data_IF_751623697172
#
_entry.id   IF_751623697172
#
_cell.length_a   1.000
_cell.length_b   1.000
_cell.length_c   1.000
_cell.angle_alpha   90.00
_cell.angle_beta   90.00
_cell.angle_gamma   90.00
#
_symmetry.space_group_name_H-M   'P 1'
#
loop_
_entity.id
_entity.type
_entity.pdbx_description
1 polymer ?
#
# COMPACT_ATOMS: atom_id res chain seq x y z
N UNK A 1 38.84 48.56 55.83
CA UNK A 1 37.61 49.18 55.00
C UNK A 1 37.21 47.46 53.99
N UNK A 2 36.01 47.61 54.64
CA UNK A 2 35.77 46.38 54.03
C UNK A 2 34.45 46.46 52.99
N UNK A 3 34.81 45.93 51.63
CA UNK A 3 34.23 45.78 51.19
C UNK A 3 33.39 44.39 50.97
N UNK A 4 32.06 44.12 50.92
CA UNK A 4 30.80 43.14 51.23
C UNK A 4 30.79 42.70 49.77
N UNK A 5 31.00 41.81 49.39
CA UNK A 5 30.44 40.90 48.14
C UNK A 5 29.34 40.61 48.36
N UNK A 6 27.86 41.17 47.79
CA UNK A 6 26.84 40.49 47.89
C UNK A 6 26.70 39.95 46.60
N UNK A 7 26.77 38.08 47.11
CA UNK A 7 26.83 37.37 45.57
C UNK A 7 25.34 36.72 45.24
N UNK A 8 24.78 37.63 44.41
CA UNK A 8 23.17 37.43 43.70
C UNK A 8 22.74 35.83 43.44
N UNK A 9 22.69 35.11 43.93
CA UNK A 9 22.06 33.36 43.48
C UNK A 9 20.65 33.78 42.35
N UNK A 10 21.21 33.99 40.60
CA UNK A 10 20.31 33.47 39.86
C UNK A 10 19.37 32.84 39.96
N UNK A 11 18.71 32.22 39.92
CA UNK A 11 17.81 30.73 39.72
C UNK A 11 17.50 30.92 38.52
N UNK A 12 17.71 30.39 37.25
CA UNK A 12 16.95 30.20 36.21
C UNK A 12 16.27 29.18 36.27
N UNK A 13 14.88 29.09 36.19
CA UNK A 13 13.46 28.76 36.09
C UNK A 13 13.79 27.49 34.68
N UNK A 14 14.26 26.67 34.50
CA UNK A 14 13.83 25.59 33.32
C UNK A 14 12.04 25.48 33.12
N UNK A 15 11.42 26.39 31.80
CA UNK A 15 10.32 26.53 31.26
C UNK A 15 9.88 25.10 30.59
N UNK A 16 9.89 23.75 31.10
CA UNK A 16 9.75 22.51 30.20
C UNK A 16 8.51 22.49 29.78
N UNK A 17 8.56 23.43 28.80
CA UNK A 17 8.02 23.25 27.46
C UNK A 17 7.03 21.29 27.06
N UNK A 18 6.25 21.25 27.69
CA UNK A 18 5.51 20.26 27.67
C UNK A 18 4.71 19.75 26.16
N UNK A 19 5.67 19.24 25.12
CA UNK A 19 4.80 18.56 24.03
C UNK A 19 3.53 18.09 24.03
N UNK A 20 2.49 18.67 24.35
CA UNK A 20 1.28 18.16 24.35
C UNK A 20 1.12 18.06 22.84
N UNK A 21 0.92 16.49 22.83
CA UNK A 21 0.52 16.31 21.37
C UNK A 21 -1.34 16.37 21.44
N UNK A 22 -1.35 17.28 20.96
CA UNK A 22 -2.94 17.60 20.41
C UNK A 22 -3.46 16.06 19.70
N UNK A 23 -3.74 15.14 20.27
CA UNK A 23 -4.57 14.56 19.67
C UNK A 23 -5.68 15.61 18.76
N UNK A 24 -5.38 15.33 17.32
CA UNK A 24 -6.24 15.57 16.19
C UNK A 24 -7.95 14.56 16.79
N UNK A 25 -8.94 14.78 16.96
CA UNK A 25 -9.79 14.34 17.61
C UNK A 25 -10.50 14.61 16.18
N UNK A 26 -10.27 13.05 15.52
CA UNK A 26 -11.32 12.91 14.20
C UNK A 26 -13.36 13.26 13.84
N UNK A 27 -13.00 14.20 14.10
CA UNK A 27 -14.75 15.25 13.73
C UNK A 27 -15.66 14.59 12.95
N UNK A 28 -14.93 13.42 12.26
CA UNK A 28 -15.52 12.54 11.44
C UNK A 28 -15.55 11.12 12.19
N UNK A 29 -16.45 10.31 12.11
CA UNK A 29 -16.71 8.85 12.48
C UNK A 29 -15.76 8.06 11.32
N UNK A 30 -14.98 7.58 11.65
CA UNK A 30 -14.19 6.62 10.96
C UNK A 30 -14.61 5.63 10.20
N UNK A 31 -15.02 5.48 8.91
CA UNK A 31 -15.90 4.19 8.17
C UNK A 31 -15.23 3.28 8.56
N UNK A 32 -16.33 2.48 9.09
CA UNK A 32 -16.27 1.06 9.50
C UNK A 32 -16.01 0.41 8.44
N UNK A 33 -15.10 -0.43 7.50
CA UNK A 33 -15.16 -1.00 6.54
C UNK A 33 -15.37 -1.94 6.50
N UNK A 34 -16.05 -2.93 5.67
CA UNK A 34 -16.60 -4.04 5.52
C UNK A 34 -15.37 -4.97 5.30
N UNK A 35 -15.19 -6.03 5.88
CA UNK A 35 -14.14 -7.32 5.68
C UNK A 35 -13.93 -7.30 3.83
N UNK A 36 -15.36 -6.96 2.82
CA UNK A 36 -14.49 -7.24 1.49
C UNK A 36 -13.92 -5.86 0.83
N UNK A 37 -14.22 -4.43 1.64
CA UNK A 37 -13.75 -2.97 1.91
C UNK A 37 -12.78 -3.18 2.23
N UNK A 38 -11.87 -3.93 3.38
CA UNK A 38 -11.07 -3.74 3.97
C UNK A 38 -9.69 -4.92 3.06
N UNK A 39 -10.19 -5.21 2.61
CA UNK A 39 -9.30 -6.23 1.29
C UNK A 39 -8.98 -5.74 -0.20
N UNK A 40 -9.87 -5.09 -0.61
CA UNK A 40 -9.89 -4.26 -1.70
C UNK A 40 -8.97 -2.80 -0.90
N UNK A 41 -8.78 -2.47 0.11
CA UNK A 41 -8.08 -1.35 0.90
C UNK A 41 -6.89 -1.99 0.91
N UNK A 42 -6.78 -2.85 1.47
CA UNK A 42 -5.31 -3.27 1.85
C UNK A 42 -4.75 -3.96 0.58
N UNK A 43 -5.16 -4.65 -0.63
CA UNK A 43 -4.46 -4.93 -1.71
C UNK A 43 -4.03 -3.72 -2.82
N UNK A 44 -5.18 -2.28 -2.58
CA UNK A 44 -4.72 -0.96 -3.14
C UNK A 44 -3.53 -0.37 -2.64
N UNK A 45 -3.38 -0.65 -1.40
CA UNK A 45 -1.97 0.04 -0.49
C UNK A 45 -0.76 -0.54 -0.97
N UNK A 46 -1.04 -1.99 -0.97
CA UNK A 46 0.25 -3.42 -1.28
C UNK A 46 0.52 -2.98 -2.68
N UNK A 47 -0.49 -3.08 -3.88
CA UNK A 47 -0.31 -2.80 -5.07
C UNK A 47 0.71 -1.29 -5.44
N UNK A 48 0.21 -0.39 -4.20
CA UNK A 48 1.07 1.02 -4.31
C UNK A 48 2.21 0.89 -3.66
N UNK A 49 2.56 -0.07 -2.86
CA UNK A 49 3.71 -0.01 -2.21
C UNK A 49 5.00 -0.34 -2.50
N UNK A 50 6.43 0.05 -1.95
CA UNK A 50 7.53 -0.35 -2.65
C UNK A 50 7.48 -1.48 -2.10
N UNK A 51 6.83 -2.52 -1.75
CA UNK A 51 7.06 -3.89 -1.56
C UNK A 51 6.73 -4.50 -2.50
N UNK A 52 5.27 -4.32 -3.76
CA UNK A 52 4.71 -4.94 -4.50
C UNK A 52 5.26 -4.27 -6.01
N UNK A 53 5.56 -3.13 -5.60
CA UNK A 53 6.12 -2.25 -6.65
C UNK A 53 5.10 -2.33 -8.10
N UNK A 54 4.17 -2.93 -7.85
CA UNK A 54 3.13 -2.77 -9.07
C UNK A 54 2.39 -1.93 -10.39
N UNK A 55 1.94 -0.52 -9.34
CA UNK A 55 2.15 0.46 -10.07
C UNK A 55 3.20 1.10 -11.03
N UNK A 56 4.41 0.14 -10.68
CA UNK A 56 5.99 1.03 -11.50
C UNK A 56 5.72 0.12 -13.12
N UNK A 57 4.60 -0.66 -13.18
CA UNK A 57 4.63 -1.48 -14.82
C UNK A 57 3.01 -1.31 -15.26
N UNK A 58 1.77 -1.16 -14.28
CA UNK A 58 0.80 -1.33 -13.96
C UNK A 58 -0.20 -0.20 -13.77
N UNK A 59 -0.81 0.55 -14.33
CA UNK A 59 -1.57 1.67 -14.57
C UNK A 59 -3.26 1.65 -14.09
N UNK A 60 -4.30 2.32 -13.86
CA UNK A 60 -5.28 1.94 -13.15
C UNK A 60 -6.09 1.88 -14.98
N UNK A 61 -6.27 2.50 -15.90
CA UNK A 61 -6.90 3.13 -17.09
C UNK A 61 -6.14 3.01 -18.78
N UNK A 62 -4.81 2.86 -18.15
CA UNK A 62 -3.61 2.82 -19.43
C UNK A 62 -2.67 1.93 -19.58
N UNK A 63 -2.10 1.29 -20.51
CA UNK A 63 -1.14 0.96 -20.71
C UNK A 63 0.37 1.75 -20.72
N UNK A 64 1.25 0.99 -19.65
CA UNK A 64 2.61 1.86 -19.38
C UNK A 64 3.63 0.77 -20.30
N UNK A 65 4.31 -0.24 -18.76
CA UNK A 65 5.17 -1.45 -19.33
C UNK A 65 4.14 -2.17 -19.71
N UNK A 66 3.03 -2.58 -18.51
CA UNK A 66 2.18 -3.47 -18.18
C UNK A 66 1.12 -3.43 -19.15
N UNK A 67 0.09 -4.55 -19.19
CA UNK A 67 -1.42 -3.37 -19.35
C UNK A 67 -1.69 -3.29 -17.99
N UNK A 68 -3.33 -2.70 -18.47
CA UNK A 68 -3.90 -1.63 -17.33
C UNK A 68 -4.65 -2.72 -16.47
N UNK A 69 -4.83 -2.25 -15.47
CA UNK A 69 -5.83 -2.97 -14.16
C UNK A 69 -6.75 -3.47 -14.78
N UNK A 70 -7.59 -2.22 -15.23
CA UNK A 70 -8.51 -2.27 -16.45
C UNK A 70 -9.29 -3.52 -17.27
N UNK A 71 -8.06 -3.83 -18.02
CA UNK A 71 -7.69 -4.33 -19.21
C UNK A 71 -7.43 -5.99 -18.45
N UNK A 72 -6.49 -6.19 -17.66
CA UNK A 72 -6.20 -7.10 -16.40
C UNK A 72 -7.60 -7.93 -15.93
N UNK A 73 -8.32 -6.85 -15.44
CA UNK A 73 -9.40 -7.33 -14.44
C UNK A 73 -10.52 -8.00 -15.55
N UNK A 74 -10.96 -6.82 -16.46
CA UNK A 74 -11.96 -7.60 -17.63
C UNK A 74 -11.49 -9.25 -18.31
N UNK A 75 -10.53 -9.18 -18.69
CA UNK A 75 -9.99 -10.26 -19.19
C UNK A 75 -10.09 -11.33 -18.82
N UNK A 76 -9.63 -11.29 -17.15
CA UNK A 76 -9.83 -12.43 -15.98
C UNK A 76 -11.39 -12.96 -16.06
N UNK A 77 -12.10 -11.88 -15.91
CA UNK A 77 -13.49 -11.73 -15.55
C UNK A 77 -13.87 -12.48 -17.01
N UNK A 78 -13.72 -12.03 -18.18
CA UNK A 78 -14.20 -12.82 -19.57
C UNK A 78 -14.06 -14.43 -19.52
N UNK A 79 -12.64 -14.58 -19.21
CA UNK A 79 -12.17 -15.69 -18.90
C UNK A 79 -12.36 -16.71 -17.72
N UNK A 80 -12.83 -15.95 -16.79
CA UNK A 80 -13.04 -16.92 -15.63
C UNK A 80 -11.66 -17.74 -15.11
N UNK A 81 -10.46 -16.66 -15.68
CA UNK A 81 -9.21 -17.13 -15.04
C UNK A 81 -8.87 -16.51 -13.24
N UNK A 82 -7.92 -17.53 -13.08
CA UNK A 82 -7.46 -17.64 -11.80
C UNK A 82 -6.17 -16.72 -11.59
N UNK A 83 -6.11 -15.25 -11.23
CA UNK A 83 -5.33 -14.34 -11.34
C UNK A 83 -4.67 -15.00 -9.50
N UNK A 84 -5.08 -15.30 -8.47
CA UNK A 84 -4.20 -15.80 -7.88
C UNK A 84 -3.08 -17.08 -8.14
N UNK A 85 -3.95 -18.13 -8.63
CA UNK A 85 -2.47 -19.08 -9.14
C UNK A 85 -2.22 -18.79 -10.27
N UNK A 86 -2.26 -17.72 -11.09
CA UNK A 86 -0.97 -16.72 -11.69
C UNK A 86 -0.28 -16.25 -11.22
N UNK A 87 -0.59 -15.03 -10.00
CA UNK A 87 0.12 -14.61 -9.12
C UNK A 87 0.88 -15.65 -8.71
N UNK A 88 0.97 -16.76 -8.23
CA UNK A 88 1.66 -17.71 -7.55
C UNK A 88 2.47 -18.43 -8.64
N UNK A 89 2.11 -18.23 -9.50
CA UNK A 89 2.97 -18.98 -10.78
C UNK A 89 2.95 -20.39 -11.16
N UNK A 90 1.31 -20.81 -11.07
CA UNK A 90 0.62 -22.05 -11.10
C UNK A 90 -0.46 -22.07 -12.22
N UNK A 91 -0.35 -20.61 -12.59
CA UNK A 91 -1.42 -20.63 -13.72
C UNK A 91 -0.27 -20.19 -15.02
N UNK A 92 -0.97 -20.56 -16.85
CA UNK A 92 -0.33 -19.44 -17.93
C UNK A 92 -0.95 -18.41 -17.82
N UNK A 93 0.09 -17.42 -18.13
CA UNK A 93 -0.64 -15.50 -18.80
C UNK A 93 -1.40 -15.93 -19.84
N UNK A 94 -2.50 -15.32 -19.51
CA UNK A 94 -3.93 -14.67 -20.51
C UNK A 94 -4.17 -13.70 -20.46
N UNK A 95 -3.50 -12.73 -20.25
CA UNK A 95 -3.77 -10.75 -20.63
C UNK A 95 -2.57 -10.67 -22.01
N UNK A 96 -1.29 -11.15 -21.39
CA UNK A 96 -0.61 -10.52 -22.47
C UNK A 96 1.04 -11.71 -22.49
N UNK A 97 0.68 -12.92 -22.71
CA UNK A 97 1.78 -13.92 -23.17
C UNK A 97 2.93 -13.76 -23.72
N UNK A 98 2.77 -12.41 -24.78
CA UNK A 98 4.19 -12.29 -25.55
C UNK A 98 4.83 -10.94 -24.69
N UNK A 99 4.38 -10.76 -23.43
CA UNK A 99 5.29 -9.99 -22.04
C UNK A 99 4.90 -10.47 -20.96
N UNK A 100 5.14 -12.09 -20.96
CA UNK A 100 5.35 -12.57 -19.36
C UNK A 100 6.97 -12.67 -18.86
N UNK A 101 7.69 -12.50 -19.99
CA UNK A 101 9.30 -12.65 -19.30
C UNK A 101 9.51 -11.68 -18.68
N UNK A 102 8.77 -10.07 -18.90
CA UNK A 102 8.69 -8.84 -18.43
C UNK A 102 7.98 -8.87 -16.55
N UNK A 103 6.79 -9.66 -16.87
CA UNK A 103 6.17 -9.94 -15.49
C UNK A 103 6.67 -10.92 -14.86
N UNK A 104 7.36 -12.02 -15.33
CA UNK A 104 7.94 -12.99 -14.59
C UNK A 104 9.28 -12.52 -13.27
N UNK A 105 9.65 -11.33 -13.76
CA UNK A 105 10.61 -10.74 -12.78
C UNK A 105 10.49 -10.67 -11.36
N UNK A 106 9.04 -10.43 -11.28
CA UNK A 106 8.23 -9.93 -10.21
C UNK A 106 7.80 -11.12 -9.32
N UNK A 107 7.76 -12.14 -9.90
CA UNK A 107 7.66 -13.55 -8.68
C UNK A 107 8.63 -13.82 -8.11
N UNK A 108 9.98 -13.44 -8.00
CA UNK A 108 10.52 -13.44 -6.62
C UNK A 108 9.84 -12.49 -5.55
N UNK A 109 9.52 -11.53 -5.72
CA UNK A 109 8.49 -10.58 -4.72
C UNK A 109 7.73 -11.39 -4.66
N UNK A 110 6.74 -11.41 -5.67
CA UNK A 110 5.43 -12.60 -5.12
C UNK A 110 5.24 -13.62 -4.35
N UNK A 111 6.64 -14.32 -4.57
CA UNK A 111 6.83 -15.55 -3.83
C UNK A 111 6.61 -15.32 -1.90
N UNK A 112 7.43 -13.94 -2.02
CA UNK A 112 7.63 -13.86 -0.58
C UNK A 112 6.30 -13.35 0.41
N UNK A 113 5.19 -12.57 -0.49
CA UNK A 113 3.88 -12.55 0.20
C UNK A 113 2.73 -13.47 0.45
N UNK A 114 2.15 -13.13 1.77
CA UNK A 114 1.34 -14.39 1.92
C UNK A 114 0.13 -14.70 1.44
N UNK A 115 -0.91 -15.21 1.52
CA UNK A 115 -1.86 -15.79 0.92
C UNK A 115 -2.65 -14.59 0.80
N UNK A 116 -2.96 -14.16 1.93
CA UNK A 116 -4.02 -12.65 2.30
C UNK A 116 -3.10 -11.65 1.43
N UNK A 117 -2.21 -11.43 1.37
CA UNK A 117 -1.72 -10.74 0.58
C UNK A 117 -1.93 -10.60 -1.30
N UNK A 118 -1.94 -11.99 -1.55
CA UNK A 118 -2.13 -12.29 -2.73
C UNK A 118 -3.37 -12.00 -3.39
N UNK A 119 -4.34 -12.64 -2.16
CA UNK A 119 -5.69 -12.08 -2.17
C UNK A 119 -6.45 -10.81 -2.64
N UNK A 120 -5.95 -10.05 -1.38
CA UNK A 120 -6.08 -8.84 -1.63
C UNK A 120 -5.72 -7.70 -2.40
N UNK A 121 -4.40 -8.08 -3.12
CA UNK A 121 -4.06 -7.43 -4.53
C UNK A 121 -4.81 -7.98 -5.84
N UNK A 122 -5.67 -9.46 -5.86
CA UNK A 122 -6.55 -9.54 -6.80
C UNK A 122 -8.23 -8.82 -6.59
N UNK A 123 -8.51 -8.92 -5.22
CA UNK A 123 -9.66 -8.34 -4.72
C UNK A 123 -9.97 -6.41 -4.96
N UNK A 124 -8.43 -6.07 -4.91
CA UNK A 124 -8.32 -4.58 -5.75
C UNK A 124 -8.29 -4.70 -7.31
N UNK A 125 -7.36 -5.15 -8.03
CA UNK A 125 -6.83 -5.53 -9.61
C UNK A 125 -8.68 -5.87 -9.78
N UNK A 126 -9.58 -6.37 -9.26
CA UNK A 126 -10.97 -6.80 -10.04
C UNK A 126 -12.04 -5.82 -9.73
N UNK A 127 -11.71 -5.05 -8.54
CA UNK A 127 -12.94 -3.76 -7.74
C UNK A 127 -12.92 -2.55 -8.92
N UNK A 128 -11.77 -2.76 -10.22
CA UNK A 128 -11.55 -1.22 -10.93
C UNK A 128 -12.67 -1.58 -11.82
N UNK A 129 -13.66 -2.57 -12.11
CA UNK A 129 -15.05 -3.11 -13.11
C UNK A 129 -16.26 -3.32 -12.08
N UNK A 130 -16.08 -2.19 -11.20
CA UNK A 130 -17.53 -2.04 -10.28
C UNK A 130 -17.50 -0.31 -10.02
#
# INVERSE_FOLDING_TARGET
MKKLFILGLLTAGLISCGNKEEKKENLYPEKVLTPEEQLIADGKNLFNSNKAACFSCHQPDKKVIGPSIKEIAKIYKEQNGDMVAFLRKQADPIVDPSQYSVMETNFAILKTMSDEEIKSLEAYMMSVLE
#
